data_IF_442741924181
#
_entry.id   IF_442741924181
#
_cell.length_a   1.000
_cell.length_b   1.000
_cell.length_c   1.000
_cell.angle_alpha   90.00
_cell.angle_beta   90.00
_cell.angle_gamma   90.00
#
_symmetry.space_group_name_H-M   'P 1'
#
loop_
_entity.id
_entity.type
_entity.pdbx_description
1 polymer ?
#
# COMPACT_ATOMS: atom_id res chain seq x y z
N UNK A 1 -31.80 6.77 -12.77
CA UNK A 1 -31.24 5.69 -13.57
C UNK A 1 -30.47 5.03 -12.03
N UNK A 2 -31.47 3.35 -11.92
CA UNK A 2 -30.79 2.59 -10.61
C UNK A 2 -29.61 2.09 -11.03
N UNK A 3 -28.17 1.78 -9.79
CA UNK A 3 -27.39 1.25 -10.29
C UNK A 3 -27.67 0.07 -9.34
N UNK A 4 -27.54 -1.14 -9.55
CA UNK A 4 -27.67 -2.42 -8.67
C UNK A 4 -26.23 -2.79 -8.59
N UNK A 5 -25.68 -3.08 -7.36
CA UNK A 5 -24.40 -3.20 -7.22
C UNK A 5 -24.22 -4.54 -7.13
N UNK A 6 -23.61 -5.12 -8.21
CA UNK A 6 -23.67 -6.74 -8.91
C UNK A 6 -22.20 -6.99 -8.73
N UNK A 7 -22.00 -6.99 -7.00
CA UNK A 7 -20.89 -7.55 -6.30
C UNK A 7 -20.80 -6.79 -5.22
N UNK A 8 -21.13 -7.42 -4.40
CA UNK A 8 -20.57 -7.65 -2.53
C UNK A 8 -18.98 -8.11 -2.60
N UNK A 9 -17.87 -6.75 -2.82
CA UNK A 9 -16.70 -6.86 -2.65
C UNK A 9 -16.80 -7.14 -1.07
N UNK A 10 -16.56 -8.36 -0.47
CA UNK A 10 -15.89 -8.87 0.26
C UNK A 10 -14.56 -8.50 0.76
N UNK A 11 -14.95 -7.91 1.77
CA UNK A 11 -13.58 -7.23 2.30
C UNK A 11 -12.74 -8.12 2.71
N UNK A 12 -11.67 -8.47 1.53
CA UNK A 12 -10.96 -10.02 1.78
C UNK A 12 -9.56 -9.84 2.49
N UNK A 13 -9.54 -8.46 3.02
CA UNK A 13 -8.00 -8.25 3.81
C UNK A 13 -8.09 -7.60 5.18
N UNK A 14 -8.29 -8.56 6.11
CA UNK A 14 -8.41 -8.24 7.28
C UNK A 14 -7.37 -7.88 8.09
N UNK A 15 -5.70 -7.66 7.62
CA UNK A 15 -4.94 -6.94 7.84
C UNK A 15 -4.62 -5.81 7.32
N UNK A 16 -4.60 -4.51 6.96
CA UNK A 16 -4.14 -3.51 6.55
C UNK A 16 -2.54 -3.97 7.15
N UNK A 17 -1.18 -3.53 5.61
CA UNK A 17 -0.52 -3.39 5.90
C UNK A 17 -0.04 -1.67 6.77
N UNK A 18 0.67 -2.18 8.30
CA UNK A 18 1.08 -1.24 8.88
C UNK A 18 2.47 -1.63 9.27
N UNK A 19 3.14 0.43 9.01
CA UNK A 19 4.35 0.27 8.82
C UNK A 19 4.41 1.33 10.19
N UNK A 20 5.61 1.20 10.83
CA UNK A 20 6.24 2.13 11.46
C UNK A 20 7.51 2.85 11.19
N UNK A 21 7.42 4.11 11.37
CA UNK A 21 9.20 4.88 11.13
C UNK A 21 10.57 3.55 11.97
N UNK A 22 10.98 3.67 10.77
CA UNK A 22 12.15 2.80 11.22
C UNK A 22 12.34 1.11 10.67
N UNK A 23 10.79 0.56 10.09
CA UNK A 23 10.41 -0.77 9.80
C UNK A 23 11.24 -1.00 8.33
N UNK A 24 11.61 -1.74 8.00
CA UNK A 24 12.73 -2.24 7.66
C UNK A 24 11.50 -3.39 6.45
N UNK A 25 11.61 -3.49 4.85
CA UNK A 25 10.30 -4.06 4.51
C UNK A 25 11.34 -4.43 3.19
N UNK A 26 10.98 -5.30 2.05
CA UNK A 26 11.61 -6.14 1.26
C UNK A 26 10.59 -5.40 0.21
N UNK A 27 11.22 -4.78 -1.08
CA UNK A 27 10.85 -4.12 -1.84
C UNK A 27 10.65 -5.15 -3.01
N UNK A 28 9.51 -5.69 -3.46
CA UNK A 28 8.83 -6.50 -4.22
C UNK A 28 9.03 -6.16 -5.69
N UNK A 29 7.58 -5.20 -6.16
CA UNK A 29 7.65 -4.49 -7.43
C UNK A 29 7.10 -3.28 -7.07
N UNK A 30 7.61 -2.15 -8.13
CA UNK A 30 7.50 -0.95 -8.10
C UNK A 30 6.43 -0.70 -9.31
N UNK A 31 4.91 -0.01 -8.96
CA UNK A 31 4.25 0.11 -9.79
C UNK A 31 4.94 1.04 -10.73
N UNK A 32 4.61 0.37 -12.04
CA UNK A 32 5.31 1.37 -13.15
C UNK A 32 3.91 1.88 -14.03
N UNK A 33 2.70 2.05 -13.62
CA UNK A 33 1.31 2.23 -14.56
C UNK A 33 2.19 4.07 -15.42
N UNK A 34 1.46 4.05 -16.41
CA UNK A 34 1.34 5.49 -17.39
C UNK A 34 0.57 6.80 -16.53
N UNK A 35 -0.10 6.28 -15.39
CA UNK A 35 -1.42 7.60 -14.91
C UNK A 35 -0.37 8.55 -13.87
N UNK A 36 1.35 8.47 -13.60
CA UNK A 36 1.70 9.45 -12.98
C UNK A 36 1.24 8.65 -11.77
N UNK A 37 1.49 7.27 -10.99
CA UNK A 37 0.91 6.31 -9.80
C UNK A 37 2.37 6.30 -9.33
N UNK A 38 3.70 6.45 -10.34
CA UNK A 38 5.28 6.09 -10.07
C UNK A 38 5.47 6.08 -8.86
N UNK A 39 5.22 5.97 -7.81
CA UNK A 39 5.37 6.16 -6.30
C UNK A 39 5.02 5.63 -5.40
N UNK A 40 4.69 4.15 -5.76
CA UNK A 40 4.11 2.88 -5.24
C UNK A 40 5.26 1.80 -5.49
N UNK A 41 5.42 1.41 -3.51
CA UNK A 41 6.21 0.55 -3.73
C UNK A 41 5.13 -1.24 -3.67
N UNK A 42 5.06 -1.67 -3.67
CA UNK A 42 4.85 -3.26 -3.38
C UNK A 42 5.91 -3.95 -2.32
N UNK A 43 5.60 -3.45 -0.95
CA UNK A 43 6.42 -3.94 -0.06
C UNK A 43 6.05 -4.96 0.83
N UNK A 44 6.97 -5.90 0.93
CA UNK A 44 6.49 -7.35 2.18
C UNK A 44 7.25 -7.06 3.33
N UNK A 45 7.02 -6.70 4.62
CA UNK A 45 7.31 -6.43 5.87
C UNK A 45 7.38 -7.64 6.52
N UNK A 46 8.48 -8.78 6.71
CA UNK A 46 9.02 -9.63 6.76
C UNK A 46 8.64 -9.98 8.48
N UNK A 47 8.16 -9.15 9.40
CA UNK A 47 8.29 -9.28 11.18
C UNK A 47 6.78 -9.38 11.25
N UNK A 48 5.88 -9.12 10.54
CA UNK A 48 4.51 -9.57 10.78
C UNK A 48 3.61 -10.00 9.43
N UNK A 49 4.65 -10.63 8.74
CA UNK A 49 4.71 -11.20 7.38
C UNK A 49 3.06 -10.76 6.21
N UNK A 50 3.40 -8.96 6.42
CA UNK A 50 2.29 -8.15 6.22
C UNK A 50 2.68 -7.79 4.62
N UNK A 51 1.85 -7.76 3.90
CA UNK A 51 2.31 -7.12 1.98
C UNK A 51 1.48 -5.92 1.91
N UNK A 52 1.85 -5.37 1.48
CA UNK A 52 1.23 -4.26 0.45
C UNK A 52 1.56 -3.13 -0.08
N UNK A 53 0.82 -1.85 -0.67
CA UNK A 53 1.17 -1.02 -1.27
C UNK A 53 1.50 0.33 -0.49
N UNK A 54 3.21 0.63 -0.43
CA UNK A 54 3.53 1.97 0.66
C UNK A 54 4.07 2.90 -0.58
N UNK A 55 3.59 3.99 -0.32
CA UNK A 55 4.27 4.96 -1.18
C UNK A 55 5.38 4.90 -1.27
N UNK A 56 6.27 5.04 -2.21
CA UNK A 56 7.82 5.31 -2.33
C UNK A 56 8.32 6.45 -1.36
N UNK A 57 7.55 7.51 -1.79
CA UNK A 57 7.92 8.57 -1.11
C UNK A 57 8.34 9.02 0.61
N UNK A 58 7.69 7.89 1.45
CA UNK A 58 8.37 7.53 2.92
C UNK A 58 9.15 6.04 2.66
N UNK A 59 9.49 5.32 1.78
CA UNK A 59 10.44 4.32 1.49
C UNK A 59 11.85 4.81 1.33
N UNK A 60 12.83 4.82 1.99
CA UNK A 60 14.27 4.92 2.15
C UNK A 60 14.85 3.83 1.56
N UNK A 61 15.43 3.94 0.00
CA UNK A 61 15.60 2.46 -0.64
C UNK A 61 17.10 2.48 0.13
N UNK A 62 17.19 1.02 0.15
CA UNK A 62 19.05 0.60 0.43
C UNK A 62 19.46 0.20 -0.63
N UNK A 63 20.46 0.19 -0.19
CA UNK A 63 21.52 -0.52 -1.87
C UNK A 63 21.22 -1.99 -1.73
N UNK A 64 21.08 -2.53 -0.14
CA UNK A 64 20.69 -4.39 -0.45
C UNK A 64 19.27 -4.37 -0.86
N UNK A 65 18.60 -3.98 -1.74
CA UNK A 65 16.88 -4.05 -2.28
C UNK A 65 15.85 -4.12 -1.11
N UNK A 66 15.88 -3.53 0.05
CA UNK A 66 14.99 -3.22 1.40
C UNK A 66 14.98 -1.98 0.84
N UNK A 67 13.69 -1.99 1.78
CA UNK A 67 13.70 0.13 1.97
C UNK A 67 13.49 0.24 3.68
N UNK A 68 13.60 0.85 3.83
CA UNK A 68 13.37 1.87 5.31
C UNK A 68 12.05 2.43 5.40
N UNK A 69 11.07 2.36 6.15
CA UNK A 69 10.54 3.46 6.28
C UNK A 69 10.48 4.93 6.95
N UNK A 70 10.59 5.83 6.18
CA UNK A 70 10.89 7.33 7.34
C UNK A 70 9.50 8.07 7.71
N UNK A 71 8.41 7.16 7.78
CA UNK A 71 7.30 8.05 7.81
C UNK A 71 6.19 6.70 8.30
N UNK A 72 5.11 6.50 9.41
CA UNK A 72 4.39 5.92 9.93
C UNK A 72 3.51 5.95 8.62
N UNK A 73 3.23 4.89 8.22
CA UNK A 73 2.27 4.70 7.23
C UNK A 73 1.04 3.13 7.46
N UNK A 74 0.21 3.81 7.15
CA UNK A 74 -1.07 2.33 7.01
C UNK A 74 -1.69 2.77 5.83
N UNK A 75 -1.30 1.18 5.50
CA UNK A 75 -2.39 0.90 3.66
C UNK A 75 -3.93 0.61 5.04
N UNK A 76 -4.75 2.24 4.71
CA UNK A 76 -5.90 2.36 4.45
C UNK A 76 -6.34 2.06 3.38
N UNK A 77 -7.10 0.76 2.82
CA UNK A 77 -7.55 0.34 1.58
C UNK A 77 -7.92 1.90 1.48
N UNK A 78 -7.91 1.83 0.30
CA UNK A 78 -8.71 3.29 -0.85
C UNK A 78 -10.18 2.75 -0.41
N UNK A 79 -11.18 2.80 0.19
CA UNK A 79 -12.22 2.87 0.46
C UNK A 79 -12.60 4.23 -0.34
N UNK A 80 -13.13 4.15 -1.85
CA UNK A 80 -13.62 5.68 -2.34
C UNK A 80 -14.81 5.32 -2.27
N UNK A 81 -15.20 6.30 -0.68
CA UNK A 81 -16.36 6.60 -0.07
C UNK A 81 -15.97 7.96 -1.08
N UNK A 82 -16.53 7.78 -2.20
CA UNK A 82 -17.16 8.74 -3.02
C UNK A 82 -17.99 10.00 -2.41
N UNK A 83 -17.65 10.76 -1.31
CA UNK A 83 -17.93 11.61 -0.55
C UNK A 83 -18.79 13.19 -1.65
N UNK A 84 -19.91 12.64 -2.40
CA UNK A 84 -20.23 14.03 -3.13
C UNK A 84 -20.48 15.02 -1.94
N UNK A 85 -20.21 15.73 -2.06
CA UNK A 85 -21.09 17.01 -1.63
C UNK A 85 -22.20 17.20 -2.67
#
# INVERSE_FOLDING_TARGET
MKYIVIKSHVSNYPNPIRLEEGDVVKMIESYAGPENWENWMFCHEEKYDRKGWVPEQIIRKDMNGTGIIIKQYTAKELNGVLEKE
#
